data_IF_905267699669
#
_entry.id   IF_905267699669
#
_cell.length_a   1.000
_cell.length_b   1.000
_cell.length_c   1.000
_cell.angle_alpha   90.00
_cell.angle_beta   90.00
_cell.angle_gamma   90.00
#
_symmetry.space_group_name_H-M   'P 1'
#
loop_
_entity.id
_entity.type
_entity.pdbx_description
1 polymer ?
#
# COMPACT_ATOMS: atom_id res chain seq x y z
N UNK A 1 21.10 -2.82 6.28
CA UNK A 1 20.98 -1.33 6.05
C UNK A 1 20.87 -1.36 4.41
N UNK A 2 19.87 -0.40 4.49
CA UNK A 2 19.83 -0.25 2.50
C UNK A 2 20.61 1.46 2.67
N UNK A 3 21.42 1.90 1.49
CA UNK A 3 21.81 3.07 1.26
C UNK A 3 21.42 3.11 0.24
N UNK A 4 21.27 4.64 -0.23
CA UNK A 4 21.37 5.33 -1.66
C UNK A 4 22.56 6.05 -1.68
N UNK A 5 23.36 6.30 -3.06
CA UNK A 5 24.39 6.94 -3.14
C UNK A 5 23.96 7.97 -4.03
N UNK A 6 24.40 9.37 -3.58
CA UNK A 6 23.80 10.35 -4.47
C UNK A 6 25.27 10.73 -4.96
N UNK A 7 25.34 11.02 -6.02
CA UNK A 7 26.79 11.40 -7.11
C UNK A 7 26.70 12.56 -7.88
N UNK A 8 27.55 13.42 -7.96
CA UNK A 8 27.87 14.28 -9.02
C UNK A 8 28.80 14.84 -9.15
N UNK A 9 29.37 15.00 -10.29
CA UNK A 9 30.43 15.91 -10.74
C UNK A 9 30.49 17.30 -10.59
N UNK A 10 31.94 17.60 -10.54
CA UNK A 10 32.02 19.25 -10.25
C UNK A 10 31.11 19.52 -12.12
N UNK A 11 31.91 19.19 -13.33
CA UNK A 11 31.29 19.78 -14.56
C UNK A 11 29.96 19.92 -14.50
N UNK A 12 29.17 18.77 -13.82
CA UNK A 12 27.50 18.87 -14.00
C UNK A 12 27.16 20.17 -12.95
N UNK A 13 27.97 20.32 -11.54
CA UNK A 13 27.42 21.19 -10.87
C UNK A 13 27.55 22.51 -11.56
N UNK A 14 28.83 22.86 -12.26
CA UNK A 14 29.20 24.00 -12.94
C UNK A 14 27.96 24.42 -14.34
N UNK A 15 27.27 23.59 -14.59
CA UNK A 15 26.51 23.65 -16.16
C UNK A 15 24.96 23.59 -15.63
N UNK A 16 25.35 23.15 -14.15
CA UNK A 16 23.80 23.42 -13.82
C UNK A 16 23.62 24.45 -12.94
N UNK A 17 24.94 24.93 -12.63
CA UNK A 17 25.03 26.35 -11.49
C UNK A 17 24.58 27.72 -13.10
N UNK A 18 25.29 27.38 -13.76
CA UNK A 18 24.94 28.86 -15.06
C UNK A 18 23.49 28.28 -15.90
N UNK A 19 22.91 27.21 -15.37
CA UNK A 19 21.20 27.31 -15.49
C UNK A 19 20.13 27.62 -14.23
N UNK A 20 21.15 27.86 -13.50
CA UNK A 20 20.52 28.05 -12.22
C UNK A 20 19.35 27.09 -11.49
N UNK A 21 19.65 25.86 -11.59
CA UNK A 21 19.12 24.81 -11.64
C UNK A 21 19.05 24.25 -10.54
N UNK A 22 18.73 24.25 -9.10
CA UNK A 22 19.08 22.87 -8.22
C UNK A 22 19.61 21.68 -7.90
N UNK A 23 20.31 21.70 -8.80
CA UNK A 23 20.67 19.85 -9.29
C UNK A 23 20.82 19.28 -8.08
N UNK A 24 21.45 19.33 -7.25
CA UNK A 24 21.86 18.64 -6.05
C UNK A 24 21.21 18.25 -4.91
N UNK A 25 19.97 19.37 -4.95
CA UNK A 25 18.86 19.42 -4.32
C UNK A 25 17.89 18.18 -4.85
N UNK A 26 17.68 18.26 -6.23
CA UNK A 26 17.01 17.70 -6.93
C UNK A 26 17.26 16.18 -6.47
N UNK A 27 18.69 15.99 -7.09
CA UNK A 27 19.05 14.60 -6.45
C UNK A 27 18.93 14.08 -4.85
N UNK A 28 19.08 14.90 -4.21
CA UNK A 28 18.66 14.51 -2.58
C UNK A 28 17.16 14.28 -2.66
N UNK A 29 16.18 15.21 -3.01
CA UNK A 29 15.30 14.87 -2.99
C UNK A 29 14.63 13.30 -3.67
N UNK A 30 15.58 13.03 -4.56
CA UNK A 30 15.27 11.54 -5.94
C UNK A 30 15.51 10.46 -4.78
N UNK A 31 16.74 10.75 -4.33
CA UNK A 31 17.15 10.10 -3.45
C UNK A 31 16.32 9.20 -2.03
N UNK A 32 15.86 10.47 -1.81
CA UNK A 32 14.95 9.94 -0.24
C UNK A 32 13.63 9.76 -0.63
N UNK A 33 12.83 9.85 -1.76
CA UNK A 33 12.00 9.08 -2.41
C UNK A 33 12.24 8.04 -2.88
N UNK A 34 13.50 7.68 -3.46
CA UNK A 34 13.83 5.94 -3.65
C UNK A 34 13.56 5.34 -2.19
N UNK A 35 14.35 6.04 -1.18
CA UNK A 35 14.32 5.01 0.59
C UNK A 35 12.99 5.27 0.65
N UNK A 36 11.82 6.31 0.51
CA UNK A 36 10.32 5.77 1.04
C UNK A 36 9.66 5.00 0.66
N UNK A 37 9.93 4.61 -0.81
CA UNK A 37 9.59 3.85 -1.67
C UNK A 37 10.08 2.36 -1.30
N UNK A 38 11.15 2.09 -0.79
CA UNK A 38 12.14 1.04 -0.26
C UNK A 38 11.60 0.69 1.14
N UNK A 39 11.23 1.50 1.57
CA UNK A 39 10.74 1.78 3.14
C UNK A 39 9.32 1.17 2.87
N UNK A 40 8.48 1.70 2.39
CA UNK A 40 7.44 1.45 2.32
C UNK A 40 7.12 -0.10 1.33
N UNK A 41 7.87 -0.34 0.44
CA UNK A 41 7.40 -1.78 -0.04
C UNK A 41 7.99 -2.78 0.62
N UNK A 42 9.18 -2.61 2.13
CA UNK A 42 9.56 -3.27 3.16
C UNK A 42 8.52 -3.90 4.15
N UNK A 43 8.06 -2.56 4.13
CA UNK A 43 6.93 -3.07 5.43
C UNK A 43 5.71 -3.71 4.72
N UNK A 44 5.61 -3.97 3.72
CA UNK A 44 4.13 -4.80 3.39
C UNK A 44 4.57 -6.09 3.04
N UNK A 45 6.08 -6.26 2.05
CA UNK A 45 6.58 -7.59 1.94
C UNK A 45 7.91 -8.25 2.15
N UNK A 46 8.56 -7.11 3.22
CA UNK A 46 9.96 -7.65 3.49
C UNK A 46 10.43 -7.63 2.77
N UNK A 47 11.92 -8.20 3.04
CA UNK A 47 12.90 -8.49 2.08
C UNK A 47 13.38 -9.65 1.26
N UNK A 48 13.73 -10.19 -0.04
CA UNK A 48 13.70 -10.88 -0.55
C UNK A 48 14.83 -11.48 0.22
N UNK A 49 14.97 -12.50 0.19
CA UNK A 49 16.68 -13.14 0.95
C UNK A 49 16.65 -13.07 2.35
N UNK A 50 16.34 -12.69 2.89
CA UNK A 50 16.32 -12.63 4.22
C UNK A 50 14.98 -13.22 5.22
N UNK A 51 15.08 -13.55 6.48
CA UNK A 51 13.99 -13.89 7.35
C UNK A 51 13.16 -12.68 7.90
N UNK A 52 13.00 -11.56 6.83
CA UNK A 52 12.30 -10.49 7.56
C UNK A 52 11.00 -10.56 6.56
N UNK A 53 10.06 -11.02 7.55
CA UNK A 53 8.33 -10.88 6.71
C UNK A 53 7.89 -9.27 6.63
N UNK A 54 7.12 -9.04 6.19
CA UNK A 54 6.09 -7.97 5.74
C UNK A 54 4.46 -8.00 6.03
N UNK A 55 4.06 -7.39 6.55
CA UNK A 55 2.44 -7.09 7.05
C UNK A 55 1.80 -7.92 5.86
N UNK A 56 2.26 -8.51 4.84
CA UNK A 56 1.31 -9.00 3.85
C UNK A 56 1.62 -10.11 3.78
N UNK A 57 3.01 -10.96 4.10
CA UNK A 57 3.71 -12.06 3.62
C UNK A 57 4.26 -13.03 4.91
N UNK A 58 3.84 -12.15 6.13
CA UNK A 58 4.11 -13.18 6.73
C UNK A 58 3.79 -14.62 7.10
N UNK A 59 4.48 -15.61 7.23
CA UNK A 59 3.46 -16.98 7.15
C UNK A 59 3.41 -17.27 8.59
N UNK A 60 2.91 -16.42 9.24
CA UNK A 60 1.57 -16.48 10.42
C UNK A 60 0.28 -16.17 10.66
N UNK A 61 0.16 -15.25 9.21
CA UNK A 61 -0.99 -14.68 8.55
C UNK A 61 -2.13 -15.68 8.32
N UNK A 62 -3.07 -15.51 9.40
CA UNK A 62 -4.60 -16.10 8.55
C UNK A 62 -4.42 -16.35 6.65
N UNK A 63 -4.75 -17.28 6.33
CA UNK A 63 -5.39 -17.40 5.04
C UNK A 63 -6.37 -16.14 4.14
N UNK A 64 -5.85 -15.23 3.24
CA UNK A 64 -6.81 -13.84 2.44
C UNK A 64 -8.35 -14.90 2.00
N UNK A 65 -9.09 -13.99 2.28
CA UNK A 65 -10.54 -13.57 1.96
C UNK A 65 -10.50 -13.42 0.75
N UNK A 66 -11.45 -14.45 -0.21
CA UNK A 66 -11.45 -14.08 -1.44
C UNK A 66 -13.07 -13.47 -1.67
N UNK A 67 -13.37 -12.41 -1.92
CA UNK A 67 -14.38 -11.92 -2.52
C UNK A 67 -15.41 -12.33 -2.75
N UNK A 68 -17.11 -12.14 -2.21
CA UNK A 68 -18.03 -12.91 -2.97
C UNK A 68 -18.37 -12.55 -4.50
N UNK A 69 -18.43 -13.90 -5.36
CA UNK A 69 -19.07 -13.32 -6.68
C UNK A 69 -20.63 -12.88 -6.57
N UNK A 70 -20.95 -11.84 -7.06
CA UNK A 70 -22.27 -11.51 -7.52
C UNK A 70 -22.07 -11.04 -9.08
N UNK A 71 -22.86 -11.83 -9.27
CA UNK A 71 -23.52 -11.93 -10.76
C UNK A 71 -22.11 -12.25 -11.63
N UNK A 72 -21.57 -13.08 -11.58
CA UNK A 72 -20.62 -13.27 -11.78
C UNK A 72 -19.08 -12.79 -11.76
N UNK A 73 -19.54 -11.91 -11.17
CA UNK A 73 -18.13 -10.52 -11.14
C UNK A 73 -17.56 -10.73 -9.62
N UNK A 74 -16.21 -10.88 -9.61
CA UNK A 74 -15.06 -11.02 -8.57
C UNK A 74 -14.74 -9.94 -8.27
N UNK A 75 -14.44 -9.36 -9.25
CA UNK A 75 -13.93 -7.71 -9.02
C UNK A 75 -14.58 -6.54 -8.30
N UNK A 76 -14.29 -5.82 -7.88
CA UNK A 76 -14.56 -4.23 -7.49
C UNK A 76 -15.10 -3.39 -8.33
N UNK A 77 -14.28 -3.63 -9.19
CA UNK A 77 -14.38 -2.62 -10.82
C UNK A 77 -15.61 -2.86 -11.45
N UNK A 78 -16.15 -4.57 -11.37
CA UNK A 78 -16.99 -4.69 -11.91
C UNK A 78 -18.58 -5.09 -11.12
N UNK A 79 -18.26 -4.51 -9.80
CA UNK A 79 -19.22 -4.98 -8.94
C UNK A 79 -20.33 -3.83 -8.66
N UNK A 80 -21.55 -3.52 -8.41
CA UNK A 80 -22.08 -2.25 -7.70
C UNK A 80 -21.78 -2.04 -6.30
N UNK A 81 -22.05 -0.88 -5.65
CA UNK A 81 -22.03 -0.37 -4.41
C UNK A 81 -22.08 -1.02 -3.47
N UNK A 82 -23.20 -2.05 -3.78
CA UNK A 82 -23.70 -3.01 -2.63
C UNK A 82 -22.75 -4.20 -2.26
N UNK A 83 -22.11 -5.19 -3.28
CA UNK A 83 -21.17 -5.86 -3.64
C UNK A 83 -19.90 -5.66 -2.86
N UNK A 84 -19.64 -4.24 -2.98
CA UNK A 84 -18.41 -4.07 -2.33
C UNK A 84 -18.65 -3.40 -0.87
N UNK A 85 -19.53 -3.27 -0.30
CA UNK A 85 -20.20 -2.98 0.83
C UNK A 85 -20.15 -4.39 1.78
N UNK A 86 -20.96 -5.31 0.84
CA UNK A 86 -20.73 -6.72 1.83
C UNK A 86 -19.51 -7.62 1.37
N UNK A 87 -18.49 -7.22 0.74
CA UNK A 87 -17.27 -7.68 0.79
C UNK A 87 -16.92 -7.08 2.27
N UNK A 88 -16.89 -5.61 2.63
CA UNK A 88 -16.49 -5.13 3.50
C UNK A 88 -16.96 -5.57 4.69
N UNK A 89 -18.27 -5.74 4.73
CA UNK A 89 -19.00 -6.31 5.74
C UNK A 89 -18.01 -8.11 6.31
N UNK A 90 -17.87 -8.53 5.10
CA UNK A 90 -16.97 -10.04 4.98
C UNK A 90 -16.31 -10.03 5.88
N UNK A 91 -15.05 -8.79 5.67
CA UNK A 91 -14.05 -8.53 6.28
C UNK A 91 -13.98 -8.54 7.45
N UNK A 92 -14.76 -7.28 7.70
CA UNK A 92 -14.93 -7.16 9.31
C UNK A 92 -15.40 -8.52 9.90
N UNK A 93 -16.36 -8.78 9.58
CA UNK A 93 -17.16 -10.69 10.49
C UNK A 93 -15.51 -11.33 10.38
N UNK A 94 -14.83 -11.58 9.45
CA UNK A 94 -14.17 -12.30 9.41
C UNK A 94 -12.68 -11.60 11.16
N UNK A 95 -12.38 -10.49 10.97
CA UNK A 95 -12.05 -10.13 11.95
C UNK A 95 -12.41 -10.36 13.42
N UNK A 96 -13.39 -9.49 13.17
CA UNK A 96 -14.09 -10.36 14.63
C UNK A 96 -13.87 -11.86 15.04
N UNK A 97 -14.34 -12.46 14.23
CA UNK A 97 -14.09 -14.13 14.30
C UNK A 97 -12.63 -14.75 14.81
N UNK A 98 -11.58 -14.19 13.98
CA UNK A 98 -10.61 -14.17 14.11
C UNK A 98 -10.00 -13.81 16.28
N UNK A 99 -10.91 -12.64 16.22
CA UNK A 99 -10.38 -11.93 17.36
C UNK A 99 -11.62 -12.92 18.56
N UNK A 100 -12.19 -13.74 18.16
CA UNK A 100 -13.13 -14.49 19.16
C UNK A 100 -13.80 -13.07 19.98
N UNK A 101 -14.16 -11.99 19.14
CA UNK A 101 -15.16 -11.31 19.80
C UNK A 101 -14.46 -9.93 20.80
N UNK A 102 -13.26 -10.21 20.45
CA UNK A 102 -12.13 -9.01 21.36
C UNK A 102 -12.58 -7.32 20.60
N UNK A 103 -12.30 -7.43 19.40
CA UNK A 103 -12.77 -6.33 18.16
C UNK A 103 -14.73 -5.62 18.34
N UNK A 104 -15.19 -5.03 18.83
CA UNK A 104 -16.49 -4.36 18.75
C UNK A 104 -15.98 -3.18 17.57
N UNK A 105 -17.40 -3.18 16.75
CA UNK A 105 -17.84 -2.11 16.01
C UNK A 105 -17.51 -0.75 15.94
N UNK A 106 -17.31 0.06 17.57
CA UNK A 106 -16.95 1.01 18.09
C UNK A 106 -15.22 0.97 18.01
N UNK A 107 -14.55 0.13 17.67
CA UNK A 107 -13.46 0.60 17.79
C UNK A 107 -12.71 1.14 16.37
N UNK A 108 -11.41 1.75 16.88
CA UNK A 108 -11.12 2.13 15.71
C UNK A 108 -10.20 1.61 14.60
N UNK A 109 -10.90 1.08 13.71
CA UNK A 109 -10.22 -0.06 12.59
C UNK A 109 -9.58 0.99 11.55
N UNK A 110 -7.88 0.51 10.75
CA UNK A 110 -7.80 1.33 9.51
C UNK A 110 -7.72 0.27 8.44
N UNK A 111 -8.88 0.56 7.30
CA UNK A 111 -8.50 -0.74 6.54
C UNK A 111 -8.08 0.34 5.25
N UNK A 112 -6.91 -0.45 4.78
CA UNK A 112 -5.43 0.26 3.74
C UNK A 112 -6.04 -0.99 2.49
N UNK A 113 -5.68 0.17 1.58
CA UNK A 113 -5.90 -0.29 0.10
C UNK A 113 -5.50 0.55 -0.83
N UNK A 114 -5.55 0.33 -1.84
CA UNK A 114 -4.49 0.96 -3.04
C UNK A 114 -5.64 2.14 -3.68
N UNK A 115 -5.48 3.23 -3.71
CA UNK A 115 -6.08 4.27 -4.57
C UNK A 115 -7.13 4.24 -5.74
N UNK A 116 -6.80 2.76 -6.62
CA UNK A 116 -7.62 3.16 -7.10
C UNK A 116 -8.66 1.80 -6.65
N UNK A 117 -8.70 1.21 -5.21
CA UNK A 117 -9.94 0.14 -5.43
C UNK A 117 -10.75 1.34 -4.19
N UNK A 118 -9.99 2.57 -3.43
CA UNK A 118 -10.25 3.39 -2.88
C UNK A 118 -11.78 3.82 -3.47
N UNK A 119 -12.00 4.33 -5.06
CA UNK A 119 -12.79 4.78 -6.02
C UNK A 119 -13.67 3.85 -5.71
N UNK A 120 -13.65 2.56 -5.69
CA UNK A 120 -15.05 1.43 -5.62
C UNK A 120 -16.05 1.76 -4.16
N UNK A 121 -15.49 2.72 -3.34
CA UNK A 121 -15.83 2.59 -2.19
C UNK A 121 -16.98 3.50 -2.11
N UNK A 122 -16.64 4.67 -3.60
CA UNK A 122 -17.47 5.70 -3.68
C UNK A 122 -18.98 5.61 -5.04
N UNK A 123 -18.87 4.18 -4.78
CA UNK A 123 -19.98 3.93 -6.05
C UNK A 123 -21.04 4.25 -5.28
N UNK A 124 -22.62 4.42 -5.41
CA UNK A 124 -23.71 4.38 -5.22
C UNK A 124 -24.53 2.96 -6.13
N UNK A 125 -25.36 2.78 -5.02
CA UNK A 125 -26.77 1.83 -5.55
C UNK A 125 -27.58 2.78 -6.52
N UNK A 126 -27.30 2.51 -7.49
CA UNK A 126 -28.33 3.14 -8.51
C UNK A 126 -30.00 1.91 -8.70
#
# INVERSE_FOLDING_TARGET
>A
HFQTFTRWGERELDMYGAARIGWAAELNVASALTLNKFQNKSYFYGIAGLANYGLLNDPSLSAPITPDTVDGKLKWDDKDGQGVYDDVVKLFKQLVKQTNGHIERTDKMKLCMSPLAEVNLTKTNQ
#
